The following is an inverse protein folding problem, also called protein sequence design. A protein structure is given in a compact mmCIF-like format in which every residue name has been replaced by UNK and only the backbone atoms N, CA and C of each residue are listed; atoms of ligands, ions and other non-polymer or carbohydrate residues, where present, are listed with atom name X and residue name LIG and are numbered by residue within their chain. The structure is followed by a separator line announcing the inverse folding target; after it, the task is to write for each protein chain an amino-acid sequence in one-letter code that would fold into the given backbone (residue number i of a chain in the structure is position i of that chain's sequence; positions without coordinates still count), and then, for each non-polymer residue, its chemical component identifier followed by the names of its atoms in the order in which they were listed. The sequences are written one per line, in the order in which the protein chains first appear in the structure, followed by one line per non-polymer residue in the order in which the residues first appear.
data_IF_912627717491
#
_entry.id   IF_912627717491
#
_cell.length_a   1.000
_cell.length_b   1.000
_cell.length_c   1.000
_cell.angle_alpha   90.00
_cell.angle_beta   90.00
_cell.angle_gamma   90.00
#
_symmetry.space_group_name_H-M   'P 1'
#
loop_
_entity.id
_entity.type
_entity.pdbx_description
1 polymer ?
#
# COMPACT_ATOMS: atom_id res chain seq x y z
N UNK A 1 -57.66 31.73 22.46
CA UNK A 1 -56.23 32.40 22.69
C UNK A 1 -55.38 31.29 22.99
N UNK A 2 -54.45 30.71 21.92
CA UNK A 2 -53.39 29.82 22.20
C UNK A 2 -52.41 30.94 21.65
N UNK A 3 -51.10 30.62 22.89
CA UNK A 3 -49.91 31.24 22.41
C UNK A 3 -49.05 30.80 20.62
N UNK A 4 -48.32 30.89 19.91
CA UNK A 4 -47.61 30.21 19.57
C UNK A 4 -46.25 30.43 18.44
N UNK A 5 -45.37 31.35 19.33
CA UNK A 5 -44.56 31.85 19.12
C UNK A 5 -43.31 30.73 18.41
N UNK A 6 -43.26 30.48 17.14
CA UNK A 6 -42.08 29.69 16.50
C UNK A 6 -40.93 30.48 15.58
N UNK A 7 -39.93 30.78 16.87
CA UNK A 7 -38.81 30.99 16.45
C UNK A 7 -37.76 30.09 16.21
N UNK A 8 -38.09 30.07 14.47
CA UNK A 8 -37.42 29.42 13.76
C UNK A 8 -36.04 30.25 13.85
N UNK A 9 -34.93 29.56 14.13
CA UNK A 9 -33.53 29.84 14.53
C UNK A 9 -32.89 29.36 13.42
N UNK A 10 -32.66 30.55 12.32
CA UNK A 10 -31.87 30.27 10.69
C UNK A 10 -30.71 30.00 11.25
N UNK A 11 -29.72 29.05 11.34
CA UNK A 11 -28.14 29.26 11.15
C UNK A 11 -27.37 30.31 10.52
N UNK A 12 -27.05 31.25 10.90
CA UNK A 12 -26.66 32.56 9.77
C UNK A 12 -25.68 32.06 8.87
N UNK A 13 -26.06 32.45 7.65
CA UNK A 13 -25.02 32.40 6.50
C UNK A 13 -23.22 32.28 6.49
N UNK A 14 -23.19 33.93 7.63
CA UNK A 14 -21.77 34.36 7.78
C UNK A 14 -20.99 32.73 8.93
N UNK A 15 -22.01 31.79 9.54
CA UNK A 15 -21.12 30.83 10.23
C UNK A 15 -20.47 29.88 9.26
N UNK A 16 -21.63 29.53 8.28
CA UNK A 16 -21.12 28.53 6.66
C UNK A 16 -20.02 28.98 6.10
N UNK A 17 -19.70 30.45 5.53
CA UNK A 17 -18.74 30.81 5.24
C UNK A 17 -17.15 31.01 6.02
N UNK A 18 -17.55 30.94 7.70
CA UNK A 18 -16.10 31.10 7.92
C UNK A 18 -15.50 29.44 8.30
N UNK A 19 -16.82 28.10 8.18
CA UNK A 19 -16.07 26.98 8.57
C UNK A 19 -15.29 26.71 6.90
N UNK A 20 -15.60 27.41 5.89
CA UNK A 20 -15.55 26.58 4.68
C UNK A 20 -14.27 27.41 4.33
N UNK A 21 -13.97 28.74 4.61
CA UNK A 21 -12.68 28.84 4.92
C UNK A 21 -11.35 28.47 5.74
N UNK A 22 -12.06 28.08 6.94
CA UNK A 22 -11.14 27.29 7.58
C UNK A 22 -10.96 26.09 7.09
N UNK A 23 -11.96 25.05 6.62
CA UNK A 23 -11.47 24.11 6.48
C UNK A 23 -10.66 24.11 4.91
N UNK A 24 -11.18 25.10 4.06
CA UNK A 24 -9.83 25.03 2.78
C UNK A 24 -8.55 25.69 3.20
N UNK A 25 -8.31 26.16 4.32
CA UNK A 25 -6.99 26.62 4.74
C UNK A 25 -6.06 25.39 5.32
N UNK A 26 -6.46 24.59 6.19
CA UNK A 26 -6.92 23.81 6.22
C UNK A 26 -5.92 22.61 5.24
N UNK A 27 -6.70 22.01 4.13
CA UNK A 27 -7.19 20.93 2.88
C UNK A 27 -5.48 21.67 2.46
N UNK A 28 -5.45 22.87 1.89
CA UNK A 28 -4.55 23.74 1.08
C UNK A 28 -3.43 23.40 2.24
N UNK A 29 -3.06 23.67 3.27
CA UNK A 29 -1.70 23.42 3.79
C UNK A 29 -1.66 21.85 3.92
N UNK A 30 -2.57 21.20 4.41
CA UNK A 30 -1.88 19.55 4.52
C UNK A 30 -1.39 19.27 3.13
N UNK A 31 -1.88 19.77 1.84
CA UNK A 31 -1.83 19.78 0.96
C UNK A 31 -0.56 20.19 -0.07
N UNK A 32 -0.20 21.33 0.52
CA UNK A 32 1.56 21.49 0.70
C UNK A 32 2.47 20.59 1.21
N UNK A 33 2.30 19.97 2.38
CA UNK A 33 2.63 19.19 3.16
C UNK A 33 3.36 17.65 2.39
N UNK A 34 1.82 17.46 2.03
CA UNK A 34 2.12 16.26 1.06
C UNK A 34 2.64 16.39 -0.22
N UNK A 35 2.37 16.97 -1.13
CA UNK A 35 2.81 17.33 -2.50
C UNK A 35 4.39 17.83 -2.53
N UNK A 36 4.26 19.07 -1.39
CA UNK A 36 5.50 19.98 -1.47
C UNK A 36 5.14 21.14 -2.59
N UNK A 37 5.95 22.05 -2.25
CA UNK A 37 5.68 23.52 -2.95
C UNK A 37 6.09 23.60 -4.61
N UNK A 38 7.55 22.38 -4.89
CA UNK A 38 7.54 22.44 -6.12
C UNK A 38 7.49 21.12 -6.79
N UNK A 39 5.91 20.44 -6.44
CA UNK A 39 5.66 19.42 -6.99
C UNK A 39 6.35 18.44 -8.34
N UNK A 40 5.91 19.30 -9.44
CA UNK A 40 6.54 18.65 -10.93
C UNK A 40 8.07 18.99 -11.00
N UNK A 41 9.06 20.08 -10.44
CA UNK A 41 10.35 19.36 -10.10
C UNK A 41 10.55 18.56 -9.14
N UNK A 42 9.80 18.09 -7.77
CA UNK A 42 10.47 17.19 -7.28
C UNK A 42 10.23 15.70 -8.08
N UNK A 43 8.59 15.45 -8.36
CA UNK A 43 8.25 14.24 -9.15
C UNK A 43 9.46 14.09 -10.86
N UNK A 44 9.66 15.52 -11.08
CA UNK A 44 10.90 14.62 -12.25
C UNK A 44 12.19 14.14 -11.54
N UNK A 45 12.28 14.55 -10.71
CA UNK A 45 13.41 14.39 -10.28
C UNK A 45 13.62 12.73 -9.53
N UNK A 46 12.49 12.58 -8.94
CA UNK A 46 11.76 11.48 -8.36
C UNK A 46 11.80 10.13 -9.79
N UNK A 47 11.43 10.92 -10.84
CA UNK A 47 11.36 9.74 -12.03
C UNK A 47 12.54 9.44 -12.26
N UNK A 48 13.16 10.38 -12.54
CA UNK A 48 14.89 9.97 -12.93
C UNK A 48 15.65 8.81 -12.48
N UNK A 49 15.34 9.01 -10.89
CA UNK A 49 16.35 8.17 -9.51
C UNK A 49 15.39 6.75 -9.83
N UNK A 50 13.88 6.75 -10.02
CA UNK A 50 13.29 5.48 -9.88
C UNK A 50 13.37 4.82 -10.99
N UNK A 51 13.01 5.23 -12.06
CA UNK A 51 12.44 4.60 -13.25
C UNK A 51 13.14 3.73 -13.97
N UNK A 52 13.99 3.23 -14.24
CA UNK A 52 15.67 2.09 -13.92
C UNK A 52 15.02 1.14 -13.52
N UNK A 53 14.88 1.24 -11.78
CA UNK A 53 14.27 0.17 -11.00
C UNK A 53 13.04 -0.07 -10.98
N UNK A 54 12.04 0.68 -11.41
CA UNK A 54 10.47 0.34 -11.32
C UNK A 54 10.38 -0.19 -12.97
N UNK A 55 10.92 0.15 -13.70
CA UNK A 55 10.52 -0.80 -15.56
C UNK A 55 11.53 -1.93 -14.90
N UNK A 56 12.53 -2.25 -14.47
CA UNK A 56 13.05 -3.62 -13.89
C UNK A 56 11.84 -4.64 -12.96
N UNK A 57 11.30 -3.89 -12.12
CA UNK A 57 10.40 -4.54 -11.27
C UNK A 57 9.11 -4.79 -11.79
N UNK A 58 8.58 -4.02 -13.06
CA UNK A 58 7.75 -4.66 -13.94
C UNK A 58 7.66 -5.70 -14.81
N UNK A 59 9.26 -5.68 -15.23
CA UNK A 59 9.63 -6.69 -16.20
C UNK A 59 9.67 -8.48 -15.63
N UNK A 60 9.55 -8.00 -14.55
CA UNK A 60 9.24 -9.52 -13.33
C UNK A 60 7.77 -9.42 -12.79
N UNK A 61 6.94 -8.53 -12.60
CA UNK A 61 5.90 -8.43 -12.20
C UNK A 61 4.61 -8.83 -13.52
N UNK A 62 5.17 -8.24 -14.29
CA UNK A 62 3.74 -8.09 -15.52
C UNK A 62 3.31 -9.85 -15.90
N UNK A 63 2.60 -10.15 -15.84
CA UNK A 63 2.07 -11.72 -15.86
C UNK A 63 1.69 -11.29 -17.01
N UNK A 64 1.80 -12.90 -17.98
CA UNK A 64 1.32 -12.75 -19.29
C UNK A 64 -0.35 -13.12 -19.55
N UNK A 65 -1.00 -12.85 -20.29
CA UNK A 65 -2.49 -12.68 -20.45
C UNK A 65 -3.19 -14.18 -20.71
N UNK A 66 -1.84 -15.13 -20.91
CA UNK A 66 -2.14 -16.48 -21.13
C UNK A 66 -2.02 -17.57 -20.34
N UNK A 67 -1.44 -17.22 -18.70
CA UNK A 67 -0.89 -17.95 -17.85
C UNK A 67 -2.33 -18.49 -17.00
N UNK A 68 -2.03 -19.66 -16.05
CA UNK A 68 -2.26 -20.29 -15.14
C UNK A 68 -2.10 -19.56 -13.65
N UNK A 69 -3.23 -19.97 -13.22
CA UNK A 69 -3.15 -19.35 -11.73
C UNK A 69 -2.17 -20.46 -10.79
N UNK A 70 -1.86 -21.68 -11.47
CA UNK A 70 -0.62 -22.42 -10.92
C UNK A 70 0.68 -22.02 -11.52
N UNK A 71 0.60 -21.18 -12.39
CA UNK A 71 2.11 -21.00 -12.86
C UNK A 71 2.93 -20.61 -12.18
N UNK A 72 4.12 -21.11 -12.41
CA UNK A 72 5.47 -20.57 -11.15
C UNK A 72 6.03 -19.24 -11.16
N UNK A 73 5.83 -18.18 -12.67
CA UNK A 73 5.89 -16.66 -12.31
C UNK A 73 5.48 -16.37 -11.55
N UNK A 74 3.80 -16.00 -11.38
CA UNK A 74 3.03 -15.53 -10.53
C UNK A 74 3.71 -15.70 -8.90
N UNK A 75 4.44 -16.89 -9.01
CA UNK A 75 5.19 -16.91 -7.09
C UNK A 75 6.28 -16.34 -7.18
N UNK A 76 7.23 -15.74 -8.39
CA UNK A 76 8.79 -14.93 -8.56
C UNK A 76 8.25 -13.66 -8.92
N UNK A 77 6.65 -13.31 -9.73
CA UNK A 77 6.39 -11.90 -9.61
C UNK A 77 6.38 -11.28 -7.81
N UNK A 78 5.38 -12.70 -6.92
CA UNK A 78 5.19 -11.75 -5.76
C UNK A 78 6.87 -11.46 -4.64
N UNK A 79 7.01 -12.84 -5.01
CA UNK A 79 8.70 -12.64 -4.82
C UNK A 79 9.37 -11.06 -4.57
N UNK A 80 9.30 -11.06 -6.34
CA UNK A 80 9.86 -9.39 -6.26
C UNK A 80 10.03 -8.63 -6.17
N UNK A 81 8.22 -8.23 -5.88
CA UNK A 81 7.57 -7.45 -5.24
C UNK A 81 7.79 -7.19 -3.59
N UNK A 82 7.71 -8.15 -3.39
CA UNK A 82 8.09 -8.58 -1.53
C UNK A 82 9.57 -8.45 -0.96
N UNK A 83 10.34 -8.32 -2.23
CA UNK A 83 12.19 -8.53 -1.96
C UNK A 83 12.24 -6.82 -2.16
N UNK A 84 11.15 -6.19 -2.59
CA UNK A 84 11.40 -4.19 -2.85
C UNK A 84 10.72 -3.77 -1.01
N UNK A 85 8.94 -4.32 -0.60
CA UNK A 85 8.52 -3.53 0.15
C UNK A 85 9.85 -4.15 1.42
N UNK A 86 10.05 -5.28 1.41
CA UNK A 86 10.89 -5.52 2.72
C UNK A 86 12.30 -5.24 2.75
N UNK A 87 12.52 -4.08 2.12
CA UNK A 87 14.24 -3.17 2.03
C UNK A 87 14.98 -3.24 1.17
N UNK A 88 14.83 -3.97 0.31
CA UNK A 88 15.85 -3.82 -1.20
C UNK A 88 15.71 -2.72 -2.05
N UNK A 89 14.68 -1.29 -2.11
CA UNK A 89 14.61 -0.57 -2.92
C UNK A 89 14.76 0.52 -1.63
N UNK A 90 14.34 1.89 -2.67
CA UNK A 90 14.06 2.98 -2.18
C UNK A 90 12.97 3.05 -1.61
N UNK A 91 12.51 3.93 -0.74
CA UNK A 91 10.90 4.63 -0.33
C UNK A 91 9.75 4.60 -1.43
N UNK A 92 10.31 5.72 -2.50
CA UNK A 92 9.66 5.95 -3.57
C UNK A 92 9.03 4.41 -4.66
N UNK A 93 10.81 3.19 -4.66
CA UNK A 93 10.56 2.25 -5.76
C UNK A 93 9.25 1.56 -4.57
N UNK A 94 9.35 1.59 -3.05
CA UNK A 94 8.08 0.63 -2.11
C UNK A 94 6.75 1.02 -2.49
N UNK A 95 6.60 2.52 -2.94
CA UNK A 95 5.12 3.00 -2.78
C UNK A 95 4.99 2.40 -4.25
N UNK A 96 5.65 2.46 -5.47
CA UNK A 96 5.17 1.81 -7.13
C UNK A 96 4.83 0.19 -6.24
N UNK A 97 6.25 -0.56 -6.01
CA UNK A 97 5.76 -1.85 -5.05
C UNK A 97 4.38 -2.59 -4.61
N UNK A 98 4.21 -1.32 -3.85
CA UNK A 98 2.42 -1.65 -3.41
C UNK A 98 1.81 -1.60 -4.24
N UNK A 99 1.75 -0.30 -5.52
CA UNK A 99 0.41 0.05 -6.42
C UNK A 99 0.61 -1.74 -7.33
N UNK A 100 2.24 -1.99 -7.18
CA UNK A 100 2.36 -3.12 -8.49
C UNK A 100 1.64 -5.04 -7.69
N UNK A 101 1.66 -4.70 -6.36
CA UNK A 101 0.66 -5.68 -5.33
C UNK A 101 -0.46 -6.04 -5.70
N UNK A 102 -0.63 -4.41 -5.85
CA UNK A 102 -2.34 -4.44 -5.42
C UNK A 102 -2.73 -4.72 -7.23
N UNK A 103 -2.02 -4.73 -8.25
CA UNK A 103 -2.21 -4.86 -10.03
C UNK A 103 -2.05 -6.52 -9.55
N UNK A 104 -0.97 -7.31 -9.38
CA UNK A 104 -1.16 -8.72 -9.39
C UNK A 104 -1.96 -9.19 -9.02
N UNK A 105 -2.42 -8.77 -7.25
CA UNK A 105 -3.65 -9.30 -6.93
C UNK A 105 -5.00 -9.10 -7.38
N UNK A 106 -5.07 -8.42 -8.51
CA UNK A 106 -6.41 -7.89 -9.50
C UNK A 106 -6.11 -8.79 -10.66
N UNK A 107 -4.95 -8.95 -11.37
CA UNK A 107 -4.49 -9.76 -12.80
C UNK A 107 -4.98 -11.47 -12.49
N UNK A 108 -4.35 -11.74 -10.70
CA UNK A 108 -4.35 -13.01 -10.42
C UNK A 108 -5.90 -13.54 -10.51
N UNK A 109 -6.80 -12.60 -9.46
CA UNK A 109 -8.45 -12.79 -9.55
C UNK A 109 -9.03 -13.18 -10.41
N UNK A 110 -8.88 -12.01 -11.60
CA UNK A 110 -9.08 -12.22 -12.65
C UNK A 110 -8.75 -13.97 -13.45
N UNK A 111 -7.54 -14.14 -13.95
CA UNK A 111 -7.18 -15.56 -13.56
C UNK A 111 -7.97 -16.42 -13.53
N UNK A 112 -7.84 -16.26 -11.86
CA UNK A 112 -8.63 -17.44 -11.28
C UNK A 112 -10.08 -17.98 -11.52
N UNK A 113 -11.13 -16.17 -11.61
CA UNK A 113 -12.23 -16.42 -12.06
C UNK A 113 -12.36 -16.81 -13.37
N UNK A 114 -11.78 -16.51 -14.54
CA UNK A 114 -11.95 -17.66 -15.63
C UNK A 114 -11.27 -18.63 -15.67
N UNK A 115 -10.56 -19.21 -15.12
CA UNK A 115 -10.47 -20.45 -14.69
C UNK A 115 -11.61 -21.06 -13.76
N UNK A 116 -12.17 -20.42 -13.24
CA UNK A 116 -13.75 -21.27 -12.71
C UNK A 116 -14.55 -21.18 -13.95
N UNK A 117 -14.72 -19.95 -14.70
CA UNK A 117 -15.80 -20.04 -15.36
C UNK A 117 -15.68 -21.15 -16.24
N UNK A 118 -14.37 -21.38 -16.95
CA UNK A 118 -14.16 -22.57 -17.87
C UNK A 118 -14.05 -24.07 -17.47
N UNK A 119 -14.25 -23.97 -15.87
CA UNK A 119 -14.35 -25.50 -15.67
C UNK A 119 -12.86 -26.29 -15.38
N UNK A 120 -12.34 -25.22 -15.10
CA UNK A 120 -10.49 -25.73 -14.93
C UNK A 120 -10.38 -25.31 -13.56
N UNK A 121 -10.91 -24.90 -12.45
CA UNK A 121 -10.96 -24.85 -11.25
C UNK A 121 -12.07 -25.07 -10.44
N UNK A 122 -12.03 -26.23 -9.55
CA UNK A 122 -13.19 -26.75 -8.96
C UNK A 122 -13.91 -25.33 -7.76
N UNK A 123 -15.00 -25.34 -7.53
CA UNK A 123 -16.16 -24.41 -6.67
C UNK A 123 -16.27 -24.80 -5.68
N UNK A 124 -15.13 -24.40 -4.71
CA UNK A 124 -15.27 -24.93 -2.94
C UNK A 124 -16.63 -23.31 -2.59
N UNK A 125 -17.51 -23.71 -2.40
CA UNK A 125 -18.37 -22.69 -1.84
C UNK A 125 -17.96 -21.73 -0.10
N UNK A 126 -16.76 -22.30 -0.09
CA UNK A 126 -16.20 -21.13 1.12
C UNK A 126 -15.03 -20.78 0.74
N UNK A 127 -14.59 -20.75 -0.74
CA UNK A 127 -13.32 -19.93 -1.16
C UNK A 127 -13.45 -19.16 -2.19
N UNK A 128 -13.49 -17.91 -2.41
CA UNK A 128 -13.56 -16.78 -3.09
C UNK A 128 -12.11 -16.58 -3.92
N UNK A 129 -12.49 -16.32 -4.88
CA UNK A 129 -11.33 -16.02 -6.17
C UNK A 129 -10.23 -14.93 -5.01
N UNK A 130 -10.40 -14.50 -4.46
CA UNK A 130 -9.31 -13.53 -3.15
C UNK A 130 -9.34 -14.27 -2.40
N UNK A 131 -9.46 -15.03 -1.87
CA UNK A 131 -8.89 -16.16 -0.72
C UNK A 131 -8.05 -17.19 -1.42
N UNK A 132 -8.24 -17.40 -2.23
CA UNK A 132 -7.03 -18.51 -2.89
C UNK A 132 -6.25 -17.72 -3.52
N UNK A 133 -6.35 -16.73 -4.07
CA UNK A 133 -5.24 -15.41 -4.54
C UNK A 133 -3.71 -15.07 -3.35
N UNK A 134 -4.88 -15.13 -2.19
CA UNK A 134 -4.27 -14.59 -0.72
C UNK A 134 -3.27 -15.82 -0.63
N UNK A 135 -4.02 -17.33 -0.51
CA UNK A 135 -2.89 -18.66 -0.43
C UNK A 135 -2.35 -18.55 -1.67
N UNK A 136 -1.86 -18.82 -2.44
CA UNK A 136 -1.33 -18.41 -3.27
C UNK A 136 -0.25 -17.61 -3.24
N UNK A 137 -0.43 -15.80 -2.95
CA UNK A 137 0.46 -15.08 -1.81
C UNK A 137 1.62 -15.69 -1.16
N UNK A 138 0.86 -16.54 -0.22
CA UNK A 138 1.28 -16.82 1.15
C UNK A 138 2.37 -17.80 0.49
N UNK A 139 1.89 -18.86 0.02
CA UNK A 139 2.80 -19.67 -0.69
C UNK A 139 3.86 -19.40 -1.43
N UNK A 140 4.10 -18.01 -2.04
CA UNK A 140 5.08 -17.93 -2.44
C UNK A 140 6.24 -17.20 -0.86
N UNK A 141 5.97 -17.30 -0.38
CA UNK A 141 6.82 -16.59 0.85
C UNK A 141 7.57 -17.83 1.10
N UNK A 142 8.87 -17.33 1.50
CA UNK A 142 9.83 -18.35 1.61
C UNK A 142 10.38 -17.92 3.14
N UNK A 143 9.51 -17.31 4.25
CA UNK A 143 9.52 -17.66 5.67
C UNK A 143 8.24 -18.24 5.95
N UNK A 144 8.53 -19.20 6.86
CA UNK A 144 7.95 -19.96 8.27
C UNK A 144 7.79 -19.43 9.05
N UNK A 145 7.54 -18.05 8.84
CA UNK A 145 6.61 -17.72 10.23
C UNK A 145 5.34 -18.19 9.99
N UNK A 146 4.58 -18.05 11.36
CA UNK A 146 2.84 -18.71 11.75
C UNK A 146 2.34 -18.26 10.78
N UNK A 147 1.34 -19.11 10.37
CA UNK A 147 0.87 -18.34 8.98
C UNK A 147 -0.52 -17.44 9.46
N UNK A 148 -0.71 -17.61 10.75
CA UNK A 148 -1.77 -16.06 11.28
C UNK A 148 -0.49 -14.97 10.94
N UNK A 149 0.95 -14.81 11.35
CA UNK A 149 1.29 -13.55 11.34
C UNK A 149 1.82 -13.05 10.13
N UNK A 150 1.65 -13.70 8.91
CA UNK A 150 1.88 -14.24 7.40
C UNK A 150 0.77 -13.87 6.92
N UNK A 151 -0.92 -13.84 7.53
CA UNK A 151 -1.60 -13.17 6.88
C UNK A 151 -2.31 -11.88 7.39
N UNK A 152 -1.79 -11.64 8.73
CA UNK A 152 -1.68 -9.89 9.14
C UNK A 152 -0.99 -9.28 8.28
N UNK A 153 0.43 -9.44 8.25
CA UNK A 153 1.25 -8.97 7.51
C UNK A 153 0.64 -9.08 5.77
N UNK A 154 0.16 -9.30 5.08
CA UNK A 154 -0.51 -9.62 4.01
C UNK A 154 -1.64 -8.74 3.78
N UNK A 155 -2.29 -8.62 4.95
CA UNK A 155 -3.85 -7.54 5.35
C UNK A 155 -3.35 -6.02 5.27
N UNK A 156 -1.82 -6.24 6.23
CA UNK A 156 -1.39 -4.87 6.20
C UNK A 156 -0.80 -4.27 4.90
N UNK A 157 0.13 -5.46 4.37
CA UNK A 157 0.28 -4.97 2.82
C UNK A 157 -0.29 -4.53 2.03
N UNK A 158 -1.31 -5.14 1.83
CA UNK A 158 -2.96 -5.04 0.66
C UNK A 158 -3.54 -3.39 1.47
N UNK A 159 -3.90 -2.95 2.69
CA UNK A 159 -3.85 -1.76 3.40
C UNK A 159 -3.29 -0.68 2.53
N UNK A 160 -2.14 -0.63 2.84
CA UNK A 160 -1.13 0.24 2.52
C UNK A 160 -0.97 0.28 0.49
N UNK A 161 -0.96 -1.30 0.33
CA UNK A 161 -1.30 -1.07 -1.23
C UNK A 161 -2.53 -0.46 -1.80
N UNK A 162 -3.76 -0.27 -1.54
CA UNK A 162 -4.90 0.46 -1.92
C UNK A 162 -4.92 1.81 -1.35
N UNK A 163 -4.16 2.09 -0.71
CA UNK A 163 -3.78 3.84 -0.33
C UNK A 163 -3.24 4.25 -1.00
N UNK A 164 -1.95 3.26 -1.67
CA UNK A 164 -0.89 4.24 -2.22
C UNK A 164 -1.50 3.87 -4.06
N UNK A 165 -2.71 2.39 -3.98
CA UNK A 165 -3.18 2.50 -5.54
C UNK A 165 -4.61 3.56 -5.95
N UNK A 166 -4.67 4.43 -4.64
CA UNK A 166 -6.13 5.49 -4.89
C UNK A 166 -5.17 6.80 -4.60
N UNK A 167 -3.64 7.13 -4.38
CA UNK A 167 -3.50 8.26 -4.47
C UNK A 167 -2.80 8.29 -5.88
N UNK A 168 -2.46 6.71 -6.55
CA UNK A 168 -1.81 7.04 -7.34
C UNK A 168 -3.14 7.44 -8.94
N UNK A 169 -4.02 7.08 -8.43
CA UNK A 169 -5.13 6.93 -10.06
C UNK A 169 -4.86 6.20 -10.78
N UNK A 170 -4.99 6.93 -11.95
CA UNK A 170 -4.56 6.32 -13.33
C UNK A 170 -3.45 5.75 -13.23
N UNK A 171 -2.74 6.58 -12.78
CA UNK A 171 -1.01 6.12 -13.10
C UNK A 171 0.07 5.81 -12.01
N UNK A 172 0.51 4.89 -11.70
CA UNK A 172 1.34 4.35 -10.53
C UNK A 172 2.20 5.29 -10.26
N UNK A 173 3.00 6.63 -11.48
CA UNK A 173 3.94 7.19 -11.25
C UNK A 173 3.63 8.37 -10.08
N UNK A 174 2.07 8.70 -10.17
CA UNK A 174 1.79 9.54 -9.57
C UNK A 174 1.86 9.35 -8.17
N UNK A 175 2.61 8.36 -7.51
CA UNK A 175 2.75 8.51 -6.13
C UNK A 175 4.25 8.75 -5.78
N UNK A 176 4.46 9.24 -7.13
CA UNK A 176 6.20 10.41 -7.14
C UNK A 176 5.88 11.26 -6.65
N UNK A 177 5.02 11.65 -6.44
CA UNK A 177 4.26 13.35 -6.42
C UNK A 177 4.77 13.79 -4.84
N UNK A 178 4.19 12.49 -4.14
CA UNK A 178 4.11 12.98 -2.63
C UNK A 178 5.65 13.07 -1.61
N UNK A 179 5.53 13.81 -0.89
CA UNK A 179 6.78 13.57 -0.12
C UNK A 179 6.42 12.78 1.04
N UNK A 180 7.82 12.27 1.81
CA UNK A 180 7.72 11.51 2.54
C UNK A 180 6.76 11.74 3.80
N UNK A 181 6.12 13.50 4.21
CA UNK A 181 5.00 13.17 4.91
C UNK A 181 3.44 12.60 4.63
N UNK A 182 3.61 12.15 3.42
CA UNK A 182 2.76 10.88 2.72
C UNK A 182 2.68 9.70 3.89
N UNK A 183 3.73 9.03 4.04
CA UNK A 183 3.93 8.25 4.56
C UNK A 183 3.11 7.72 6.02
N UNK A 184 3.16 8.54 6.97
CA UNK A 184 2.76 8.37 8.02
C UNK A 184 0.83 8.80 7.28
N UNK A 185 1.01 9.47 6.86
CA UNK A 185 -1.07 9.58 6.57
C UNK A 185 -1.48 8.40 6.09
N UNK A 186 -0.86 7.40 5.01
CA UNK A 186 -0.93 6.12 4.20
C UNK A 186 -0.78 4.94 5.49
N UNK A 187 0.06 5.22 6.56
CA UNK A 187 -0.21 5.07 7.64
C UNK A 187 -1.32 4.68 8.80
N UNK A 188 -1.77 5.72 9.19
CA UNK A 188 -2.58 6.08 10.17
C UNK A 188 -3.67 6.60 9.93
N UNK A 189 -4.11 6.58 8.96
CA UNK A 189 -5.96 6.76 8.21
C UNK A 189 -6.16 6.05 8.22
N UNK A 190 -5.62 4.48 7.75
CA UNK A 190 -6.86 3.05 8.25
C UNK A 190 -5.81 2.10 8.65
N UNK A 191 -5.29 2.27 10.13
CA UNK A 191 -4.63 1.32 11.25
C UNK A 191 -5.27 1.75 12.32
N UNK A 192 -6.44 1.12 13.02
CA UNK A 192 -6.79 1.02 14.12
C UNK A 192 -5.62 0.96 15.61
N UNK A 193 -4.78 0.69 15.10
CA UNK A 193 -3.61 -0.04 16.23
C UNK A 193 -2.24 0.89 15.95
N UNK A 194 -1.56 1.38 16.91
CA UNK A 194 -0.07 1.75 16.72
C UNK A 194 1.21 0.69 16.79
N UNK A 195 1.92 0.83 16.08
CA UNK A 195 2.92 0.16 15.26
C UNK A 195 4.26 0.21 15.93
N UNK A 196 4.66 0.33 17.34
CA UNK A 196 5.32 0.08 18.65
C UNK A 196 5.83 -1.38 18.38
N UNK A 197 6.01 -2.25 17.85
CA UNK A 197 7.11 -3.53 18.17
C UNK A 197 7.97 -4.34 16.94
N UNK A 198 7.99 -3.94 16.15
CA UNK A 198 7.94 -4.71 14.95
C UNK A 198 10.00 -3.92 14.67
N UNK A 199 9.95 -2.85 14.42
CA UNK A 199 11.20 -2.55 14.19
C UNK A 199 12.92 -2.80 15.61
N UNK A 200 11.96 -2.77 16.63
CA UNK A 200 13.18 -3.31 17.80
C UNK A 200 14.29 -4.50 17.78
N UNK A 201 13.84 -5.39 16.88
CA UNK A 201 14.33 -6.93 16.98
C UNK A 201 15.70 -6.71 15.73
N UNK A 202 15.84 -5.75 15.00
CA UNK A 202 16.84 -6.04 13.85
C UNK A 202 18.24 -5.19 14.03
N UNK A 203 18.27 -4.36 15.28
CA UNK A 203 19.31 -3.15 15.88
C UNK A 203 19.79 -3.58 17.05
N UNK A 204 19.53 -4.63 17.50
CA UNK A 204 20.24 -5.22 19.02
C UNK A 204 20.83 -6.29 18.72
N UNK A 205 21.27 -6.61 17.52
CA UNK A 205 22.80 -7.84 16.91
C UNK A 205 23.69 -7.73 17.27
N UNK A 206 24.34 -6.37 17.28
CA UNK A 206 25.75 -6.02 16.73
C UNK A 206 26.23 -5.24 18.01
N UNK A 207 26.44 -5.69 19.22
CA UNK A 207 27.61 -5.35 20.18
C UNK A 207 28.24 -5.78 20.69
N UNK A 208 29.85 -5.07 19.96
CA UNK A 208 31.15 -5.78 20.24
C UNK A 208 31.89 -6.84 21.46
N UNK A 209 31.69 -8.15 20.81
CA UNK A 209 32.70 -9.43 22.04
C UNK A 209 34.16 -8.42 21.88
N UNK A 210 34.05 -7.43 23.10
CA UNK A 210 35.80 -7.24 23.73
C UNK A 210 36.41 -8.51 23.89
N UNK A 211 37.04 -8.77 23.86
CA UNK A 211 38.84 -9.53 24.28
C UNK A 211 38.91 -8.80 25.15
N UNK A 212 39.22 -9.87 26.60
CA UNK A 212 40.35 -9.21 27.72
C UNK A 212 41.45 -10.44 28.01
N UNK A 213 42.81 -10.09 27.83
CA UNK A 213 43.51 -11.08 28.07
C UNK A 213 43.40 -11.28 29.95
N UNK A 214 44.02 -12.86 29.95
CA UNK A 214 44.39 -13.62 31.15
C UNK A 214 45.62 -13.49 31.14
N UNK A 215 46.35 -12.86 32.57
CA UNK A 215 47.41 -12.79 33.17
C UNK A 215 48.66 -14.43 33.19
#
# INVERSE_FOLDING_TARGET
MVSGDSSLIHPSKSQCTISLGKDLGRVTTLAYRLVGHDSIHSFAENCEKTMGEWIALLGKTTLPSDIASSDPCIIVAFQAVDGVICGRGTYLLRRLAYVQLMRLFISLTAIIKSERENGRLHRNPCHRDATVAMDIYMSAQERRSNTRDLRRELQERKRFGRSWSDLAGPSPLFVLVYSDAAEPIVYVTFCPYPFSLINAKHLKGRTLKKRTPQP
#
